data_IF_394029503781
#
_entry.id   IF_394029503781
#
_cell.length_a   1.000
_cell.length_b   1.000
_cell.length_c   1.000
_cell.angle_alpha   90.00
_cell.angle_beta   90.00
_cell.angle_gamma   90.00
#
_symmetry.space_group_name_H-M   'P 1'
#
loop_
_entity.id
_entity.type
_entity.pdbx_description
1 polymer ?
#
# COMPACT_ATOMS: atom_id res chain seq x y z
N UNK A 1 -4.20 -33.32 24.42
CA UNK A 1 -4.93 -32.17 24.07
C UNK A 1 -3.95 -31.13 23.97
N UNK A 2 -4.56 -30.31 22.74
CA UNK A 2 -3.67 -28.86 22.74
C UNK A 2 -3.57 -29.39 21.28
N UNK A 3 -4.83 -29.32 20.19
CA UNK A 3 -4.85 -29.06 18.69
C UNK A 3 -4.54 -27.57 18.99
N UNK A 4 -3.37 -27.51 17.99
CA UNK A 4 -2.60 -25.81 17.90
C UNK A 4 -3.91 -25.28 16.69
N UNK A 5 -5.26 -24.64 17.21
CA UNK A 5 -6.19 -24.39 16.13
C UNK A 5 -6.13 -22.82 15.58
N UNK A 6 -4.75 -22.80 14.93
CA UNK A 6 -4.21 -21.60 14.38
C UNK A 6 -3.38 -22.10 13.56
N UNK A 7 -3.36 -22.64 12.78
CA UNK A 7 -1.97 -23.18 12.06
C UNK A 7 -1.87 -21.95 10.94
N UNK A 8 -0.47 -21.63 10.81
CA UNK A 8 -0.33 -20.19 9.89
C UNK A 8 0.29 -21.17 8.51
N UNK A 9 -0.51 -21.90 7.66
CA UNK A 9 0.30 -22.23 6.33
C UNK A 9 0.30 -21.31 5.76
N UNK A 10 1.77 -21.40 4.73
CA UNK A 10 2.52 -19.78 3.98
C UNK A 10 1.87 -20.63 2.93
N UNK A 11 1.21 -21.07 1.91
CA UNK A 11 1.10 -21.28 0.56
C UNK A 11 -0.64 -20.96 0.26
N UNK A 12 -1.34 -20.51 0.88
CA UNK A 12 -2.70 -20.53 0.63
C UNK A 12 -3.56 -19.40 1.54
N UNK A 13 -2.91 -18.38 2.23
CA UNK A 13 -3.29 -17.42 3.43
C UNK A 13 -3.01 -15.62 2.58
N UNK A 14 -3.63 -15.15 3.04
CA UNK A 14 -3.24 -13.67 2.71
C UNK A 14 -3.35 -12.98 4.10
N UNK A 15 -2.41 -12.00 4.47
CA UNK A 15 -2.25 -10.94 5.09
C UNK A 15 -2.08 -9.86 5.38
N UNK A 16 -2.79 -8.91 6.14
CA UNK A 16 -2.07 -7.01 5.94
C UNK A 16 -2.00 -6.86 7.23
N UNK A 17 -1.31 -5.77 7.27
CA UNK A 17 -0.85 -4.98 8.29
C UNK A 17 -1.49 -4.05 8.41
N UNK A 18 -1.97 -3.54 9.72
CA UNK A 18 -2.64 -1.96 10.16
C UNK A 18 -3.09 -1.98 11.67
N UNK A 19 -2.89 -0.55 11.91
CA UNK A 19 -3.45 -0.03 13.15
C UNK A 19 -4.88 -0.73 13.71
N UNK A 20 -5.30 -1.24 12.97
CA UNK A 20 -7.05 -1.99 13.11
C UNK A 20 -8.17 -1.04 14.51
N UNK A 21 -6.85 -1.31 15.72
CA UNK A 21 -7.88 -1.17 16.70
C UNK A 21 -7.77 0.52 17.08
N UNK A 22 -7.12 1.12 16.79
CA UNK A 22 -6.71 2.25 17.16
C UNK A 22 -5.91 2.77 18.33
N UNK A 23 -4.99 1.90 18.56
CA UNK A 23 -4.04 2.23 19.67
C UNK A 23 -2.98 2.24 19.58
N UNK A 24 -2.66 2.84 18.37
CA UNK A 24 -0.84 3.28 18.05
C UNK A 24 -0.07 2.01 17.45
N UNK A 25 -0.93 0.62 17.72
CA UNK A 25 0.17 -0.85 17.61
C UNK A 25 -0.35 -1.05 16.19
N UNK A 26 1.11 -1.91 15.31
CA UNK A 26 1.09 -2.49 13.99
C UNK A 26 -0.07 -3.93 14.45
N UNK A 27 -1.18 -4.51 13.89
CA UNK A 27 -2.08 -5.29 13.90
C UNK A 27 -1.83 -6.45 13.12
N UNK A 28 -2.34 -7.63 12.81
CA UNK A 28 -1.97 -8.38 11.60
C UNK A 28 -4.03 -8.74 11.19
N UNK A 29 -4.09 -8.95 9.81
CA UNK A 29 -5.85 -9.54 9.37
C UNK A 29 -4.98 -10.37 8.76
N UNK A 30 -6.04 -11.79 9.18
CA UNK A 30 -5.67 -12.93 7.85
C UNK A 30 -7.12 -13.46 7.24
N UNK A 31 -7.23 -13.77 6.11
CA UNK A 31 -7.53 -14.20 5.45
C UNK A 31 -7.92 -15.97 5.06
N UNK A 32 -9.01 -16.42 5.64
CA UNK A 32 -9.10 -17.70 5.99
C UNK A 32 -9.66 -18.51 4.52
N UNK A 33 -9.42 -19.36 3.86
CA UNK A 33 -10.12 -20.29 2.86
C UNK A 33 -11.38 -20.21 2.73
N UNK A 34 -12.01 -20.58 4.64
CA UNK A 34 -12.86 -20.92 5.05
C UNK A 34 -13.83 -19.68 5.03
N UNK A 35 -13.47 -18.39 4.35
CA UNK A 35 -14.05 -17.19 4.50
C UNK A 35 -14.21 -16.71 6.13
N UNK A 36 -13.09 -17.20 6.74
CA UNK A 36 -13.13 -16.63 7.85
C UNK A 36 -12.14 -15.20 8.07
N UNK A 37 -12.20 -14.42 8.39
CA UNK A 37 -11.31 -13.18 9.11
C UNK A 37 -10.68 -13.27 10.22
N UNK A 38 -9.55 -13.13 10.53
CA UNK A 38 -8.68 -12.96 12.17
C UNK A 38 -8.37 -11.98 11.81
N UNK A 39 -8.60 -10.94 13.04
CA UNK A 39 -7.76 -10.04 13.84
C UNK A 39 -7.19 -10.40 14.78
N UNK A 40 -5.63 -10.09 14.59
CA UNK A 40 -5.01 -10.37 15.54
C UNK A 40 -4.25 -9.14 16.42
N UNK A 41 -4.99 -8.33 17.34
CA UNK A 41 -4.42 -7.22 17.89
C UNK A 41 -3.29 -7.24 18.41
N UNK A 42 -2.35 -6.45 18.52
CA UNK A 42 -0.63 -6.65 19.24
C UNK A 42 -0.77 -5.92 20.25
N UNK A 43 -0.79 -7.07 21.34
CA UNK A 43 -0.81 -6.30 22.76
C UNK A 43 1.04 -5.31 23.11
N UNK A 44 1.48 -5.63 21.78
CA UNK A 44 3.10 -4.39 22.12
C UNK A 44 3.87 -5.85 22.80
N UNK A 45 3.86 -6.83 23.52
CA UNK A 45 4.91 -7.35 24.13
C UNK A 45 5.15 -8.40 23.64
N UNK A 46 4.97 -8.63 21.85
CA UNK A 46 4.96 -9.84 20.99
C UNK A 46 4.24 -10.87 21.00
N UNK A 47 2.95 -10.93 21.97
CA UNK A 47 2.04 -11.17 22.24
C UNK A 47 0.61 -10.92 21.62
N UNK A 48 -0.06 -11.53 20.91
CA UNK A 48 -1.50 -11.21 19.97
C UNK A 48 -2.62 -11.86 20.64
N UNK A 49 -3.89 -10.93 20.40
CA UNK A 49 -5.60 -11.03 21.34
C UNK A 49 -6.14 -10.99 19.75
N UNK A 50 -6.29 -12.55 19.47
CA UNK A 50 -6.80 -13.02 18.48
C UNK A 50 -8.91 -12.65 18.34
N UNK A 51 -9.30 -12.03 17.36
CA UNK A 51 -10.74 -11.90 17.66
C UNK A 51 -11.01 -12.67 15.80
N UNK A 52 -12.06 -13.88 15.62
CA UNK A 52 -12.80 -13.94 14.52
C UNK A 52 -13.96 -13.59 13.85
N UNK A 53 -14.06 -13.27 12.69
CA UNK A 53 -15.26 -12.29 12.01
C UNK A 53 -15.61 -13.40 10.60
N UNK A 54 -16.27 -13.66 10.60
CA UNK A 54 -17.29 -13.92 9.44
C UNK A 54 -18.10 -12.96 8.53
N UNK A 55 -17.38 -12.31 7.40
CA UNK A 55 -18.54 -11.64 6.70
C UNK A 55 -19.48 -12.46 6.58
N UNK A 56 -20.74 -11.11 5.85
CA UNK A 56 -22.20 -11.76 5.61
C UNK A 56 -22.07 -11.82 4.02
N UNK A 57 -22.94 -12.50 3.58
CA UNK A 57 -23.10 -13.31 2.07
C UNK A 57 -22.52 -12.27 1.01
N UNK A 58 -22.23 -12.49 -0.17
CA UNK A 58 -21.58 -11.59 -1.15
C UNK A 58 -20.31 -10.93 -0.66
N UNK A 59 -19.56 -11.11 0.79
CA UNK A 59 -18.38 -10.78 1.10
C UNK A 59 -17.03 -11.97 1.34
N UNK A 60 -17.00 -12.96 0.89
CA UNK A 60 -16.52 -13.78 0.47
C UNK A 60 -15.23 -13.89 0.64
N UNK A 61 -13.80 -14.41 1.97
CA UNK A 61 -12.46 -13.90 1.75
C UNK A 61 -11.64 -14.90 1.43
N UNK A 62 -12.25 -16.14 0.74
CA UNK A 62 -11.44 -17.59 1.13
C UNK A 62 -10.71 -18.03 -0.67
N UNK A 63 -10.84 -16.92 -1.32
CA UNK A 63 -10.65 -17.04 -2.90
C UNK A 63 -9.32 -16.62 -2.88
N UNK A 64 -8.15 -17.47 -3.62
CA UNK A 64 -6.87 -16.99 -3.74
C UNK A 64 -6.70 -16.25 -4.92
N UNK A 65 -7.39 -15.44 -5.25
CA UNK A 65 -7.59 -14.59 -6.57
C UNK A 65 -8.36 -13.38 -6.01
N UNK A 66 -8.11 -12.84 -4.44
CA UNK A 66 -8.35 -11.55 -4.01
C UNK A 66 -7.36 -10.91 -3.90
N UNK A 67 -7.43 -9.24 -4.14
CA UNK A 67 -6.50 -8.37 -3.45
C UNK A 67 -7.47 -7.25 -2.54
N UNK A 68 -6.11 -7.08 -1.64
CA UNK A 68 -6.52 -6.25 -0.04
C UNK A 68 -5.79 -5.44 -0.48
N UNK A 69 -6.19 -3.79 -0.11
CA UNK A 69 -4.97 -2.57 0.61
C UNK A 69 -5.46 -1.93 1.61
N UNK A 70 -4.47 -1.89 2.36
CA UNK A 70 -5.06 -1.08 4.01
C UNK A 70 -5.03 0.74 4.11
N UNK A 71 -5.68 0.68 4.72
CA UNK A 71 -5.43 2.32 4.92
C UNK A 71 -6.78 3.03 5.90
N UNK A 72 -6.52 4.27 6.64
CA UNK A 72 -7.82 4.77 7.41
C UNK A 72 -8.34 5.57 6.19
N UNK A 73 -9.41 4.55 5.80
CA UNK A 73 -9.97 5.10 4.31
C UNK A 73 -11.21 6.17 4.92
N UNK A 74 -11.97 6.16 6.29
CA UNK A 74 -12.94 7.20 7.22
C UNK A 74 -12.40 7.73 7.33
N UNK A 75 -11.39 7.95 8.10
CA UNK A 75 -10.80 9.05 8.66
C UNK A 75 -10.84 8.98 10.36
N UNK A 76 -11.20 7.88 10.53
CA UNK A 76 -11.10 7.79 12.04
C UNK A 76 -9.86 7.55 13.19
N UNK A 77 -9.01 7.28 12.18
CA UNK A 77 -7.76 6.78 13.04
C UNK A 77 -7.31 5.65 12.87
N UNK A 78 -8.22 4.22 12.74
CA UNK A 78 -8.05 2.90 12.55
C UNK A 78 -7.74 2.90 10.99
N UNK A 79 -7.00 1.20 10.78
CA UNK A 79 -6.52 0.82 9.86
C UNK A 79 -7.84 0.29 9.15
N UNK A 80 -8.67 0.39 7.72
CA UNK A 80 -9.23 -0.21 7.05
C UNK A 80 -9.01 -1.05 6.04
N UNK A 81 -10.29 -1.84 5.29
CA UNK A 81 -9.40 -2.41 4.07
C UNK A 81 -10.19 -1.87 3.08
N UNK A 82 -9.75 -2.31 1.34
CA UNK A 82 -10.00 -2.11 -0.01
C UNK A 82 -10.03 -3.23 0.00
N UNK A 83 -11.21 -4.42 -0.42
CA UNK A 83 -11.46 -5.68 -1.15
C UNK A 83 -11.46 -5.60 -2.59
N UNK A 84 -11.19 -6.16 -3.28
CA UNK A 84 -11.18 -5.92 -4.28
C UNK A 84 -11.74 -7.64 -5.49
N UNK A 85 -13.05 -7.50 -5.67
CA UNK A 85 -13.69 -8.57 -6.37
C UNK A 85 -13.69 -9.06 -7.71
N UNK A 86 -13.53 -10.46 -8.12
CA UNK A 86 -13.52 -10.69 -9.51
C UNK A 86 -15.08 -10.14 -10.38
N UNK A 87 -15.96 -9.72 -9.91
CA UNK A 87 -17.12 -8.88 -10.56
C UNK A 87 -16.81 -7.53 -10.78
N UNK A 88 -15.30 -6.92 -10.91
CA UNK A 88 -15.49 -5.64 -10.56
C UNK A 88 -16.07 -4.95 -8.96
N UNK A 89 -17.03 -5.10 -7.96
CA UNK A 89 -17.21 -4.81 -6.67
C UNK A 89 -15.81 -4.38 -6.02
N UNK A 90 -15.92 -3.27 -5.82
CA UNK A 90 -15.23 -2.33 -4.51
C UNK A 90 -15.68 -2.80 -3.25
N UNK A 91 -15.34 -3.62 -2.17
CA UNK A 91 -15.97 -3.53 -1.08
C UNK A 91 -15.03 -2.60 -0.19
N UNK A 92 -15.38 -1.48 0.67
CA UNK A 92 -14.78 -1.27 1.72
C UNK A 92 -14.99 -1.63 3.07
N UNK A 93 -14.42 -2.32 4.25
CA UNK A 93 -14.17 -2.57 5.14
C UNK A 93 -13.64 -1.47 6.04
N UNK A 94 -14.96 -0.82 6.77
CA UNK A 94 -14.45 0.28 8.12
C UNK A 94 -13.93 -1.04 9.47
N UNK A 95 -13.11 -0.44 10.06
CA UNK A 95 -12.74 -1.15 11.18
C UNK A 95 -13.57 -0.56 12.37
N UNK A 96 -14.22 -1.75 13.12
CA UNK A 96 -15.01 -1.06 14.35
C UNK A 96 -14.11 -1.02 15.09
N UNK A 97 -12.54 -1.35 15.39
CA UNK A 97 -11.53 -1.73 16.59
C UNK A 97 -12.28 -2.46 17.56
N UNK A 98 -13.12 -3.40 17.33
CA UNK A 98 -13.66 -4.58 18.41
C UNK A 98 -13.47 -5.67 17.62
N UNK A 99 -12.59 -5.83 16.59
CA UNK A 99 -12.20 -6.80 15.52
C UNK A 99 -13.44 -7.26 14.70
N UNK A 100 -14.07 -6.33 14.61
CA UNK A 100 -15.28 -6.89 13.69
C UNK A 100 -15.53 -5.57 12.70
N UNK A 101 -15.97 -5.72 11.06
CA UNK A 101 -15.62 -5.38 10.11
C UNK A 101 -16.99 -4.13 9.44
N UNK A 102 -17.38 -3.41 9.17
CA UNK A 102 -18.95 -2.79 9.22
C UNK A 102 -18.26 -2.80 7.31
N UNK A 103 -19.00 -3.32 6.21
CA UNK A 103 -18.72 -3.38 5.04
C UNK A 103 -19.59 -2.72 4.12
N UNK A 104 -18.85 -1.95 3.28
CA UNK A 104 -19.76 -1.34 2.33
C UNK A 104 -19.63 -1.65 0.52
N UNK A 105 -20.07 -1.90 -0.02
CA UNK A 105 -19.89 -2.34 -1.67
C UNK A 105 -19.80 -1.29 -2.47
N UNK A 106 -19.20 -0.59 -3.37
CA UNK A 106 -19.10 0.25 -4.22
C UNK A 106 -19.04 -0.44 -5.85
N UNK A 107 -19.60 0.33 -7.00
CA UNK A 107 -18.87 -0.54 -8.20
C UNK A 107 -18.19 0.73 -8.91
N UNK A 108 -17.57 1.14 -9.52
CA UNK A 108 -16.89 1.75 -10.38
C UNK A 108 -17.67 1.64 -11.62
N UNK A 109 -17.90 2.65 -12.04
CA UNK A 109 -19.14 2.75 -13.48
C UNK A 109 -18.27 1.92 -14.28
N UNK A 110 -18.80 2.26 -15.55
CA UNK A 110 -18.04 1.43 -16.84
C UNK A 110 -16.87 2.06 -17.17
N UNK A 111 -15.85 1.01 -17.50
CA UNK A 111 -14.43 1.87 -18.05
C UNK A 111 -13.56 1.53 -16.93
N UNK A 112 -13.63 1.17 -15.27
CA UNK A 112 -12.82 1.02 -14.38
C UNK A 112 -12.88 -0.28 -14.17
N UNK A 113 -11.86 -1.50 -14.60
CA UNK A 113 -12.16 -2.33 -14.04
C UNK A 113 -10.88 -2.79 -12.70
N UNK A 114 -11.72 -3.40 -11.99
CA UNK A 114 -10.94 -3.33 -10.83
C UNK A 114 -10.17 -4.71 -10.74
N UNK A 115 -10.72 -5.78 -11.55
CA UNK A 115 -10.01 -7.14 -11.42
C UNK A 115 -8.51 -6.87 -11.13
N UNK A 116 -8.43 -8.94 -10.65
CA UNK A 116 -7.02 -9.03 -9.61
C UNK A 116 -5.76 -8.98 -10.37
N UNK A 117 -6.02 -8.95 -11.79
CA UNK A 117 -5.04 -10.19 -12.59
C UNK A 117 -4.00 -9.08 -13.43
N UNK A 118 -4.70 -7.82 -13.86
CA UNK A 118 -4.43 -6.81 -14.92
C UNK A 118 -4.37 -5.02 -14.14
N UNK A 119 -4.01 -5.18 -12.80
CA UNK A 119 -3.77 -3.75 -11.62
C UNK A 119 -2.65 -3.67 -11.12
N UNK A 120 -2.52 -2.36 -10.71
CA UNK A 120 -1.00 -1.96 -9.69
C UNK A 120 -2.43 -0.63 -8.97
N UNK A 121 -2.72 -1.00 -7.78
CA UNK A 121 -2.87 -0.22 -6.58
C UNK A 121 -1.93 -0.07 -5.63
N UNK A 122 -2.31 1.29 -4.94
CA UNK A 122 -1.14 2.12 -3.91
C UNK A 122 -1.79 3.05 -3.38
N UNK A 123 -1.68 3.51 -2.46
CA UNK A 123 -2.90 3.69 -0.73
C UNK A 123 -1.47 4.95 -0.96
N UNK A 124 -2.75 5.89 -0.15
CA UNK A 124 -2.07 7.34 0.66
C UNK A 124 -2.96 8.34 0.57
N UNK A 125 -3.34 9.58 1.26
CA UNK A 125 -3.86 10.67 1.47
C UNK A 125 -3.46 11.81 0.10
N UNK A 126 -3.98 11.46 -1.30
CA UNK A 126 -3.67 12.12 -2.32
C UNK A 126 -4.20 14.00 -2.28
N UNK A 127 -5.47 13.84 -1.72
CA UNK A 127 -5.67 15.00 -1.44
C UNK A 127 -5.97 16.14 -0.11
N UNK A 128 -5.43 15.35 0.75
CA UNK A 128 -4.87 15.84 1.67
C UNK A 128 -6.36 16.44 2.84
N UNK A 129 -6.71 15.14 2.54
CA UNK A 129 -7.99 15.41 3.25
C UNK A 129 -8.51 14.71 4.83
N UNK A 130 -7.05 13.68 5.30
CA UNK A 130 -6.46 12.58 5.97
C UNK A 130 -7.57 11.80 5.85
N UNK A 131 -7.66 11.50 4.61
CA UNK A 131 -8.36 9.75 4.19
C UNK A 131 -7.83 9.46 3.44
N UNK A 132 -7.07 7.64 3.25
CA UNK A 132 -6.68 7.16 2.76
C UNK A 132 -7.49 7.08 1.50
N UNK A 133 -6.70 7.69 0.31
CA UNK A 133 -7.09 7.62 -0.98
C UNK A 133 -6.41 6.07 -1.71
N UNK A 134 -6.52 6.17 -2.95
CA UNK A 134 -6.56 4.99 -4.23
C UNK A 134 -6.28 5.58 -5.24
N UNK A 135 -4.61 4.69 -5.52
CA UNK A 135 -3.90 5.28 -7.11
C UNK A 135 -4.38 3.74 -7.46
N UNK A 136 -4.67 3.41 -9.36
CA UNK A 136 -4.58 2.49 -9.86
C UNK A 136 -4.31 2.29 -11.24
N UNK A 137 -3.69 1.75 -11.57
CA UNK A 137 -2.95 1.77 -13.05
C UNK A 137 -3.33 0.58 -13.75
N UNK A 138 -4.11 0.84 -15.16
CA UNK A 138 -4.32 -0.17 -15.77
C UNK A 138 -3.24 -0.59 -17.26
N UNK A 139 -3.33 -1.54 -17.68
CA UNK A 139 -2.70 -2.16 -18.75
C UNK A 139 -2.73 -0.87 -20.15
N UNK A 140 -3.53 -0.36 -20.17
CA UNK A 140 -3.87 0.59 -21.24
C UNK A 140 -3.31 1.68 -20.95
N UNK A 141 -2.20 2.13 -20.20
CA UNK A 141 -1.86 3.33 -19.62
C UNK A 141 -2.31 4.42 -19.02
N UNK A 142 -3.87 4.00 -18.82
CA UNK A 142 -4.32 4.85 -17.56
C UNK A 142 -4.33 4.93 -16.55
N UNK A 143 -3.97 5.98 -15.60
CA UNK A 143 -4.43 6.29 -14.12
C UNK A 143 -5.94 6.85 -13.89
N UNK A 144 -5.95 5.74 -12.86
CA UNK A 144 -7.48 6.02 -11.88
C UNK A 144 -6.86 7.06 -10.38
N UNK A 145 -7.23 7.60 -10.32
CA UNK A 145 -7.49 8.45 -8.55
C UNK A 145 -8.92 8.36 -8.22
N UNK A 146 -8.89 7.68 -7.14
CA UNK A 146 -10.06 7.33 -6.44
C UNK A 146 -9.91 8.07 -4.85
N UNK A 147 -10.19 9.28 -5.02
CA UNK A 147 -10.65 9.77 -3.85
C UNK A 147 -11.70 9.48 -2.43
N UNK A 148 -11.36 9.01 -1.15
CA UNK A 148 -12.51 8.05 -0.26
C UNK A 148 -13.09 9.51 -0.20
N UNK A 149 -14.37 9.16 -0.09
CA UNK A 149 -15.45 10.05 0.49
C UNK A 149 -15.89 10.12 1.98
N UNK A 150 -15.42 9.01 2.35
CA UNK A 150 -15.01 8.56 4.15
C UNK A 150 -16.96 7.47 4.45
N UNK A 151 -17.06 8.04 3.53
CA UNK A 151 -18.94 7.15 3.70
C UNK A 151 -19.10 5.46 3.09
N UNK A 152 -17.58 4.82 2.58
CA UNK A 152 -17.50 3.60 1.95
C UNK A 152 -17.94 3.61 0.26
N UNK A 153 -17.33 5.17 -0.04
CA UNK A 153 -17.83 5.01 -1.68
C UNK A 153 -16.62 6.09 -2.08
N UNK A 154 -16.17 6.17 -3.23
CA UNK A 154 -15.17 6.87 -3.90
C UNK A 154 -15.69 7.91 -5.31
N UNK A 155 -14.31 8.90 -4.83
CA UNK A 155 -15.19 9.54 -5.92
C UNK A 155 -13.22 9.75 -7.38
N UNK A 156 -13.97 9.39 -8.18
CA UNK A 156 -12.73 8.52 -9.33
C UNK A 156 -12.73 9.86 -10.51
N UNK A 157 -11.30 10.15 -10.38
CA UNK A 157 -10.91 10.68 -11.63
C UNK A 157 -9.72 10.38 -12.66
N UNK A 158 -9.84 9.83 -14.04
CA UNK A 158 -9.09 9.61 -14.99
C UNK A 158 -8.21 10.12 -15.66
N UNK A 159 -7.01 9.63 -16.26
CA UNK A 159 -5.79 10.32 -17.14
C UNK A 159 -5.23 9.40 -17.58
N UNK A 160 -4.87 10.08 -18.91
CA UNK A 160 -3.76 9.26 -19.42
C UNK A 160 -2.32 9.93 -19.08
N UNK A 161 -1.17 9.54 -18.34
CA UNK A 161 0.11 10.20 -18.43
C UNK A 161 0.82 10.99 -20.08
N UNK A 162 1.18 11.84 -20.10
CA UNK A 162 1.55 12.38 -21.16
C UNK A 162 2.24 11.72 -21.91
N UNK A 163 3.14 12.35 -22.82
CA UNK A 163 4.33 11.30 -23.59
C UNK A 163 5.21 11.08 -22.69
N UNK A 164 5.94 10.38 -22.34
CA UNK A 164 7.91 9.71 -21.98
C UNK A 164 6.98 9.38 -20.38
N UNK A 165 5.25 9.74 -20.19
CA UNK A 165 5.22 9.30 -18.54
C UNK A 165 4.17 7.67 -18.50
N UNK A 166 4.92 6.65 -19.46
CA UNK A 166 3.89 5.74 -19.75
C UNK A 166 3.72 4.89 -17.80
N UNK A 167 2.85 4.84 -18.14
CA UNK A 167 2.25 3.61 -17.13
C UNK A 167 2.18 2.10 -17.13
N UNK A 168 1.88 1.32 -16.26
CA UNK A 168 1.67 -0.15 -16.54
C UNK A 168 1.80 -1.07 -15.35
N UNK A 169 1.23 -2.46 -15.54
CA UNK A 169 1.04 -3.09 -14.43
C UNK A 169 2.36 -4.13 -14.15
N UNK A 170 2.95 -4.67 -15.41
CA UNK A 170 4.33 -5.33 -15.26
C UNK A 170 5.86 -4.52 -15.58
N UNK A 171 6.83 -4.63 -15.16
CA UNK A 171 7.88 -3.83 -15.08
C UNK A 171 8.19 -2.35 -14.74
N UNK A 172 6.85 -2.02 -14.19
CA UNK A 172 6.58 -0.87 -13.41
C UNK A 172 6.94 -1.04 -11.81
N UNK A 173 7.59 -0.45 -11.21
CA UNK A 173 7.22 -0.20 -9.43
C UNK A 173 7.07 1.25 -9.32
N UNK A 174 6.02 1.33 -8.09
CA UNK A 174 5.47 2.17 -7.56
C UNK A 174 5.71 2.75 -6.19
N UNK A 175 5.36 3.61 -5.53
CA UNK A 175 5.95 3.88 -4.30
C UNK A 175 5.10 5.07 -3.95
N UNK A 176 4.80 5.69 -2.63
CA UNK A 176 3.89 6.60 -2.34
C UNK A 176 4.95 6.89 -1.27
N UNK A 177 4.69 8.64 -1.07
CA UNK A 177 5.03 9.38 0.26
C UNK A 177 4.84 10.46 -0.36
N UNK A 178 4.64 11.64 0.92
CA UNK A 178 5.31 13.09 0.76
C UNK A 178 6.38 13.45 0.58
N UNK A 179 6.66 13.44 -0.75
CA UNK A 179 8.25 14.12 -1.18
C UNK A 179 8.39 15.53 -1.49
N UNK A 180 7.61 16.34 -1.76
CA UNK A 180 7.29 17.45 -1.61
C UNK A 180 7.32 18.40 -0.21
N UNK A 181 7.19 17.72 0.76
CA UNK A 181 6.70 18.40 2.05
C UNK A 181 4.82 18.91 2.36
N UNK A 182 3.94 19.06 0.83
CA UNK A 182 2.55 19.77 1.01
C UNK A 182 1.72 19.10 1.69
N UNK A 183 2.05 17.93 2.85
CA UNK A 183 1.14 17.45 3.00
C UNK A 183 -0.03 16.29 2.53
N UNK A 184 0.10 16.05 1.01
CA UNK A 184 -0.51 15.11 0.34
C UNK A 184 0.64 14.13 -0.09
N UNK A 185 -0.08 12.99 -0.25
CA UNK A 185 0.67 11.66 -1.05
C UNK A 185 1.48 12.13 -2.44
N UNK A 186 2.68 12.02 -2.70
CA UNK A 186 2.99 11.78 -4.23
C UNK A 186 3.27 10.36 -4.67
N UNK A 187 3.40 10.25 -5.82
CA UNK A 187 3.85 8.80 -6.36
C UNK A 187 4.69 9.15 -6.69
N UNK A 188 6.09 8.12 -7.07
CA UNK A 188 7.02 7.83 -7.61
C UNK A 188 6.91 6.69 -8.65
N UNK A 189 7.30 6.50 -9.44
CA UNK A 189 7.13 5.44 -10.94
C UNK A 189 8.47 5.82 -11.16
N UNK A 190 8.73 4.27 -11.33
CA UNK A 190 10.30 3.62 -11.97
C UNK A 190 10.20 2.92 -13.07
N UNK A 191 10.38 3.36 -14.26
CA UNK A 191 10.14 3.33 -15.79
C UNK A 191 11.18 2.53 -15.89
N UNK A 192 10.55 1.13 -17.20
CA UNK A 192 11.74 0.44 -17.70
C UNK A 192 12.96 0.81 -18.41
N UNK A 193 13.03 1.81 -18.67
CA UNK A 193 14.23 2.69 -19.38
C UNK A 193 15.05 3.33 -17.95
N UNK A 194 15.09 3.13 -16.93
CA UNK A 194 16.11 3.77 -15.73
C UNK A 194 15.45 5.09 -15.65
N UNK A 195 14.50 5.72 -15.88
CA UNK A 195 14.03 6.62 -15.52
C UNK A 195 12.95 6.54 -14.12
N UNK A 196 13.21 8.16 -13.12
CA UNK A 196 12.62 7.85 -12.35
C UNK A 196 11.50 9.03 -12.50
N UNK A 197 10.29 8.80 -12.33
CA UNK A 197 9.27 10.04 -12.30
C UNK A 197 8.82 10.33 -11.40
N UNK A 198 9.14 11.83 -10.11
CA UNK A 198 8.44 12.01 -9.27
C UNK A 198 6.45 12.69 -9.71
N UNK A 199 5.85 12.39 -9.03
CA UNK A 199 4.46 13.03 -9.53
C UNK A 199 4.02 13.55 -8.34
N UNK A 200 4.09 14.64 -8.16
CA UNK A 200 3.40 15.70 -7.34
C UNK A 200 1.92 15.70 -7.11
N UNK A 201 0.88 15.11 -6.06
CA UNK A 201 -0.58 15.33 -5.98
C UNK A 201 -0.66 16.99 -6.04
N UNK A 202 -1.54 17.20 -6.92
CA UNK A 202 -2.29 18.73 -6.57
C UNK A 202 -3.24 18.36 -5.87
N UNK A 203 -4.02 17.07 -5.22
CA UNK A 203 -5.04 16.88 -4.88
C UNK A 203 -6.72 17.21 -5.49
N UNK A 204 -6.72 17.82 -6.53
CA UNK A 204 -7.49 18.10 -7.56
C UNK A 204 -8.05 16.23 -8.27
N UNK A 205 -7.25 15.78 -8.27
CA UNK A 205 -7.13 14.44 -9.05
C UNK A 205 -5.99 14.10 -10.02
N UNK A 206 -5.19 15.28 -10.08
CA UNK A 206 -4.22 15.38 -11.08
C UNK A 206 -3.51 15.20 -10.42
N UNK A 207 -1.95 15.53 -10.89
CA UNK A 207 -0.32 15.41 -10.63
C UNK A 207 0.52 16.29 -11.43
N UNK A 208 1.48 17.07 -11.03
CA UNK A 208 2.36 17.52 -11.59
C UNK A 208 4.07 16.80 -11.57
N UNK A 209 4.29 16.16 -13.01
CA UNK A 209 5.44 15.23 -12.76
C UNK A 209 6.83 15.90 -13.32
N UNK A 210 7.97 15.55 -12.62
CA UNK A 210 9.04 15.91 -13.03
C UNK A 210 9.96 14.78 -13.28
N UNK A 211 10.41 14.77 -13.98
CA UNK A 211 11.62 13.38 -14.31
C UNK A 211 12.91 13.75 -13.52
N UNK A 212 14.30 12.59 -13.19
CA UNK A 212 15.04 12.36 -12.87
C UNK A 212 15.59 11.17 -13.60
N UNK A 213 16.88 11.42 -14.02
CA UNK A 213 17.65 9.99 -14.29
C UNK A 213 19.04 10.11 -13.01
N UNK A 214 18.54 8.85 -11.77
CA UNK A 214 19.35 8.80 -11.40
C UNK A 214 21.28 8.77 -12.07
N UNK A 215 22.13 8.85 -11.11
CA UNK A 215 23.61 9.14 -11.84
C UNK A 215 24.02 7.61 -12.04
N UNK A 216 24.92 7.79 -12.74
CA UNK A 216 25.68 5.78 -12.85
C UNK A 216 25.84 5.13 -11.73
N UNK A 217 26.07 5.76 -10.67
CA UNK A 217 26.61 5.32 -9.24
C UNK A 217 25.15 4.21 -9.02
N UNK A 218 24.04 4.94 -9.56
CA UNK A 218 22.87 4.04 -8.90
C UNK A 218 22.29 2.92 -9.92
N UNK A 219 22.82 2.87 -11.14
CA UNK A 219 22.47 1.76 -12.30
C UNK A 219 23.29 0.88 -12.57
N UNK A 220 24.64 0.29 -11.41
CA UNK A 220 25.57 -0.59 -11.61
C UNK A 220 25.02 -1.56 -10.53
N UNK A 221 25.34 -3.14 -11.39
CA UNK A 221 24.95 -4.05 -9.91
C UNK A 221 26.26 -4.22 -9.28
N UNK A 222 27.16 -3.08 -9.31
CA UNK A 222 28.21 -2.79 -8.64
C UNK A 222 27.82 -1.55 -7.36
N UNK A 223 26.76 -1.34 -7.01
CA UNK A 223 26.58 -0.37 -6.22
C UNK A 223 26.61 -1.36 -4.71
N UNK A 224 26.10 -2.70 -4.69
CA UNK A 224 26.35 -3.70 -3.41
C UNK A 224 27.85 -4.29 -3.16
N UNK A 225 28.84 -3.58 -4.04
CA UNK A 225 30.10 -4.19 -3.97
C UNK A 225 30.98 -3.59 -3.44
N UNK A 226 30.70 -1.94 -3.95
CA UNK A 226 31.12 -0.64 -2.83
C UNK A 226 31.27 -0.93 -1.60
N UNK A 227 30.26 -1.77 -0.99
CA UNK A 227 30.24 -1.71 0.50
C UNK A 227 30.68 -3.00 1.32
N UNK A 228 31.13 -3.56 0.17
CA UNK A 228 31.87 -4.81 0.97
C UNK A 228 33.43 -4.86 0.58
N UNK A 229 33.85 -3.67 0.29
CA UNK A 229 35.58 -3.70 0.70
C UNK A 229 35.75 -3.03 1.98
N UNK A 230 35.20 -2.98 3.28
CA UNK A 230 35.97 -2.46 4.28
C UNK A 230 36.44 -3.64 5.00
N UNK A 231 36.44 -4.99 4.97
CA UNK A 231 37.40 -5.96 5.76
C UNK A 231 39.02 -6.21 5.47
N UNK A 232 39.19 -4.55 5.67
CA UNK A 232 41.05 -4.76 5.70
C UNK A 232 41.03 -4.15 6.96
N UNK A 233 41.60 -5.38 7.69
CA UNK A 233 42.15 -5.42 9.21
C UNK A 233 42.45 -3.73 10.01
N UNK A 234 41.51 -3.67 11.13
CA UNK A 234 42.07 -2.27 12.18
C UNK A 234 41.10 -1.62 12.34
N UNK A 235 40.15 -1.77 13.31
CA UNK A 235 40.02 -0.64 14.25
C UNK A 235 39.06 -1.32 15.78
N UNK A 236 39.54 -1.41 16.70
CA UNK A 236 39.39 -1.32 17.40
C UNK A 236 37.93 -0.82 17.93
N UNK A 237 37.05 -1.37 18.93
CA UNK A 237 35.87 -1.50 19.94
C UNK A 237 36.02 -0.52 20.42
N UNK A 238 35.60 0.70 20.47
CA UNK A 238 34.96 1.89 21.21
C UNK A 238 34.61 2.91 20.21
N UNK A 239 33.40 3.72 20.03
CA UNK A 239 32.67 4.15 21.24
C UNK A 239 31.42 3.61 20.48
N UNK A 240 30.01 4.10 21.51
CA UNK A 240 28.54 4.27 21.33
C UNK A 240 27.92 5.89 21.34
N UNK A 241 28.59 6.10 19.76
CA UNK A 241 27.45 7.17 19.82
C UNK A 241 27.35 7.72 17.94
N UNK A 242 26.33 6.73 16.96
CA UNK A 242 26.32 7.66 15.83
C UNK A 242 24.66 7.04 15.53
N UNK A 243 23.80 7.86 15.01
CA UNK A 243 22.40 7.52 14.87
C UNK A 243 22.29 6.92 13.59
N UNK A 244 20.90 6.14 13.30
CA UNK A 244 21.24 5.84 12.02
C UNK A 244 20.86 6.27 11.14
N UNK A 245 21.48 5.87 9.68
CA UNK A 245 21.62 6.52 8.12
C UNK A 245 20.53 6.94 7.66
N UNK A 246 19.96 8.24 8.11
CA UNK A 246 19.16 9.09 7.43
C UNK A 246 19.82 9.54 6.08
N UNK A 247 19.19 8.92 5.00
CA UNK A 247 19.57 9.53 3.24
C UNK A 247 19.10 10.70 2.96
N UNK A 248 19.49 11.98 3.10
CA UNK A 248 18.94 13.01 3.22
C UNK A 248 18.86 13.36 1.44
N UNK A 249 18.02 13.63 0.88
CA UNK A 249 17.94 13.80 -0.55
C UNK A 249 18.31 15.26 -0.88
N UNK A 250 19.71 15.67 -1.66
CA UNK A 250 20.21 16.71 -1.67
C UNK A 250 19.99 17.10 -3.08
N UNK A 251 18.84 18.10 -3.19
CA UNK A 251 18.46 19.12 -4.35
C UNK A 251 19.59 19.87 -5.06
N UNK A 252 20.30 19.65 -5.95
CA UNK A 252 20.94 20.42 -6.43
C UNK A 252 20.05 21.46 -7.60
N UNK A 253 20.35 23.27 -7.24
CA UNK A 253 19.69 24.05 -7.68
C UNK A 253 19.80 23.87 -9.30
#
# INVERSE_FOLDING_TARGET
MGESKYGVGVNNYRYETGDFNGDGKTDLVHFDVNNYVHLWHSNGDGSFSIKSFTPGGGYGVGVNNYRYETGDFNGDGKTDLVHFDVNNYVHLWHSNGDGSFSIKSFTPGGGYGVGVNNYRYETGDFNGDGKTDLVHFDVNNYVHLWHSNGDGSFSIKSFTPGGGYGVGVNNYRYETGDFNGDGKTDLVHFDVNNYVHLWHSNGDGSFSIKSFTPGPEFLTKSAIAKHRSLTGSGFEQSDRRFPQPTVCCQILN
#
